data_IF_390209642961
#
_entry.id   IF_390209642961
#
_cell.length_a   1.000
_cell.length_b   1.000
_cell.length_c   1.000
_cell.angle_alpha   90.00
_cell.angle_beta   90.00
_cell.angle_gamma   90.00
#
_symmetry.space_group_name_H-M   'P 1'
#
loop_
_entity.id
_entity.type
_entity.pdbx_description
1 polymer ?
#
# COMPACT_ATOMS: atom_id res chain seq x y z
N UNK A 1 30.68 -51.63 -20.37
CA UNK A 1 30.47 -50.07 -19.45
C UNK A 1 31.73 -49.49 -19.59
N UNK A 2 32.62 -49.08 -19.95
CA UNK A 2 34.15 -48.29 -18.98
C UNK A 2 33.74 -47.66 -18.25
N UNK A 3 34.01 -47.92 -17.14
CA UNK A 3 34.62 -46.87 -15.88
C UNK A 3 35.19 -46.06 -16.09
N UNK A 4 34.74 -45.16 -16.10
CA UNK A 4 36.44 -43.73 -16.20
C UNK A 4 36.77 -43.89 -14.46
N UNK A 5 37.71 -44.23 -14.00
CA UNK A 5 38.60 -43.74 -13.05
C UNK A 5 39.28 -42.90 -13.20
N UNK A 6 38.45 -41.93 -12.36
CA UNK A 6 39.60 -40.53 -12.14
C UNK A 6 40.37 -40.69 -11.02
N UNK A 7 41.73 -40.64 -11.00
CA UNK A 7 42.56 -40.55 -10.64
C UNK A 7 42.28 -39.46 -9.50
N UNK A 8 42.94 -39.87 -7.80
CA UNK A 8 42.77 -38.34 -6.69
C UNK A 8 43.17 -37.46 -7.05
N UNK A 9 44.61 -37.13 -7.92
CA UNK A 9 44.74 -36.02 -8.86
C UNK A 9 44.17 -35.48 -9.81
N UNK A 10 43.57 -35.77 -10.50
CA UNK A 10 42.56 -35.55 -11.09
C UNK A 10 41.04 -34.48 -10.31
N UNK A 11 40.73 -35.59 -9.47
CA UNK A 11 39.94 -35.12 -8.29
C UNK A 11 40.35 -34.02 -7.90
N UNK A 12 41.07 -34.16 -7.20
CA UNK A 12 42.19 -32.70 -6.56
C UNK A 12 42.23 -31.54 -7.59
N UNK A 13 42.48 -31.63 -9.09
CA UNK A 13 42.61 -30.17 -9.52
C UNK A 13 41.18 -29.71 -9.52
N UNK A 14 40.38 -30.38 -10.37
CA UNK A 14 38.89 -30.24 -10.52
C UNK A 14 38.13 -29.52 -9.07
N UNK A 15 38.37 -29.71 -8.16
CA UNK A 15 38.15 -29.25 -7.08
C UNK A 15 38.85 -27.82 -6.55
N UNK A 16 40.00 -27.93 -6.76
CA UNK A 16 40.98 -26.97 -6.92
C UNK A 16 40.13 -25.79 -7.66
N UNK A 17 39.86 -25.22 -8.81
CA UNK A 17 39.57 -25.00 -10.07
C UNK A 17 37.66 -24.53 -9.57
N UNK A 18 37.27 -25.58 -8.71
CA UNK A 18 36.03 -24.95 -8.45
C UNK A 18 36.14 -24.20 -6.80
N UNK A 19 36.77 -24.48 -6.12
CA UNK A 19 37.06 -23.80 -5.59
C UNK A 19 37.69 -21.87 -5.93
N UNK A 20 38.41 -21.84 -6.58
CA UNK A 20 38.95 -21.09 -7.26
C UNK A 20 37.77 -20.00 -8.13
N UNK A 21 37.23 -20.78 -9.18
CA UNK A 21 35.81 -20.12 -9.19
C UNK A 21 34.44 -19.60 -8.84
N UNK A 22 34.58 -20.04 -7.07
CA UNK A 22 33.47 -19.86 -5.89
C UNK A 22 34.15 -18.56 -5.70
N UNK A 23 35.33 -18.12 -4.96
CA UNK A 23 36.16 -17.23 -4.42
C UNK A 23 36.26 -16.32 -5.67
N UNK A 24 36.01 -16.17 -6.78
CA UNK A 24 36.13 -15.23 -7.72
C UNK A 24 34.25 -14.94 -7.41
N UNK A 25 33.36 -16.11 -7.76
CA UNK A 25 32.06 -15.62 -7.97
C UNK A 25 31.64 -14.63 -6.27
N UNK A 26 32.73 -15.13 -5.04
CA UNK A 26 31.83 -14.35 -3.88
C UNK A 26 32.22 -13.35 -3.86
N UNK A 27 33.56 -13.00 -4.57
CA UNK A 27 33.86 -11.38 -4.65
C UNK A 27 33.00 -10.85 -5.76
N UNK A 28 33.03 -11.08 -6.62
CA UNK A 28 31.81 -10.34 -7.57
C UNK A 28 30.44 -10.21 -6.68
N UNK A 29 30.53 -10.76 -6.21
CA UNK A 29 28.64 -10.48 -5.51
C UNK A 29 28.94 -9.54 -4.48
N UNK A 30 30.27 -9.50 -3.31
CA UNK A 30 30.29 -8.23 -2.78
C UNK A 30 30.74 -7.09 -3.38
N UNK A 31 31.03 -6.91 -4.44
CA UNK A 31 31.49 -5.82 -5.19
C UNK A 31 29.68 -5.38 -5.46
N UNK A 32 29.02 -6.38 -6.01
CA UNK A 32 27.75 -5.82 -6.75
C UNK A 32 26.86 -5.30 -4.87
N UNK A 33 26.89 -5.40 -4.13
CA UNK A 33 26.23 -5.63 -2.75
C UNK A 33 26.83 -4.03 -2.49
N UNK A 34 27.89 -3.89 -2.83
CA UNK A 34 28.54 -2.32 -2.16
C UNK A 34 27.96 -1.51 -3.19
N UNK A 35 28.17 -1.76 -4.65
CA UNK A 35 27.56 -1.29 -5.57
C UNK A 35 25.82 -0.29 -5.43
N UNK A 36 24.96 -1.30 -4.84
CA UNK A 36 23.72 -1.74 -4.67
C UNK A 36 23.65 -0.26 -3.38
N UNK A 37 24.20 -0.78 -2.60
CA UNK A 37 24.03 -0.03 -1.47
C UNK A 37 24.54 1.41 -1.55
N UNK A 38 25.47 1.98 -1.99
CA UNK A 38 25.53 3.24 -2.62
C UNK A 38 24.50 3.51 -3.57
N UNK A 39 24.10 3.45 -4.22
CA UNK A 39 22.86 3.39 -5.04
C UNK A 39 21.60 3.57 -4.16
N UNK A 40 21.30 2.79 -3.15
CA UNK A 40 20.37 3.07 -2.33
C UNK A 40 20.57 4.38 -0.91
N UNK A 41 21.44 4.65 -0.95
CA UNK A 41 22.17 6.09 0.19
C UNK A 41 22.16 7.07 -1.32
N UNK A 42 22.06 7.40 -2.47
CA UNK A 42 21.77 8.42 -3.46
C UNK A 42 20.09 8.49 -3.33
N UNK A 43 19.46 7.21 -3.51
CA UNK A 43 18.27 7.49 -3.38
C UNK A 43 17.70 8.10 -2.01
N UNK A 44 17.89 7.65 -1.33
CA UNK A 44 17.58 8.02 0.49
C UNK A 44 17.73 9.63 0.79
N UNK A 45 19.40 10.11 -0.01
CA UNK A 45 19.86 10.92 -0.37
C UNK A 45 18.93 12.43 -0.74
N UNK A 46 18.47 11.75 -2.03
CA UNK A 46 17.61 12.27 -3.32
C UNK A 46 15.96 13.03 -2.72
N UNK A 47 15.65 11.20 -1.89
CA UNK A 47 14.59 11.39 -1.21
C UNK A 47 14.14 12.44 -0.42
N UNK A 48 15.18 12.94 0.78
CA UNK A 48 15.59 13.94 1.57
C UNK A 48 15.69 15.01 1.18
N UNK A 49 16.60 15.67 0.03
CA UNK A 49 16.45 16.67 -0.63
C UNK A 49 15.11 16.98 -1.15
N UNK A 50 14.86 16.49 -1.74
CA UNK A 50 12.75 16.67 -2.49
C UNK A 50 12.26 16.65 -1.58
N UNK A 51 12.31 16.00 -0.24
CA UNK A 51 11.66 16.36 0.88
C UNK A 51 11.41 17.19 1.70
N UNK A 52 12.38 17.78 1.90
CA UNK A 52 12.84 19.05 2.51
C UNK A 52 12.67 20.28 1.71
N UNK A 53 11.40 20.37 0.25
CA UNK A 53 10.47 21.11 -0.26
C UNK A 53 9.15 21.04 -0.50
N UNK A 54 8.73 19.50 -0.35
CA UNK A 54 7.36 19.19 0.01
C UNK A 54 7.01 19.54 1.24
N UNK A 55 6.50 21.06 1.52
CA UNK A 55 5.53 21.61 1.80
C UNK A 55 4.14 20.36 1.52
N UNK A 56 3.87 19.08 2.27
CA UNK A 56 2.43 18.38 1.39
C UNK A 56 1.43 19.89 2.08
N UNK A 57 0.82 20.06 1.15
CA UNK A 57 -0.42 21.42 0.76
C UNK A 57 -1.22 20.70 1.74
N UNK A 58 -1.15 20.83 3.78
CA UNK A 58 -2.17 21.03 4.41
C UNK A 58 -2.29 19.00 4.81
N UNK A 59 -1.96 18.09 4.16
CA UNK A 59 -1.77 16.66 4.88
C UNK A 59 -1.35 16.63 5.96
N UNK A 60 -2.05 16.83 7.00
CA UNK A 60 -1.30 16.66 8.43
C UNK A 60 -1.56 15.39 8.68
N UNK A 61 -0.85 14.60 8.90
CA UNK A 61 -0.56 13.50 9.61
C UNK A 61 -2.00 13.66 10.74
N UNK A 62 -2.73 12.22 10.20
CA UNK A 62 -3.78 11.88 11.09
C UNK A 62 -3.79 12.42 12.57
N UNK A 63 -4.66 13.33 12.75
CA UNK A 63 -5.32 13.96 13.91
C UNK A 63 -5.83 12.51 14.73
N UNK A 64 -5.22 11.55 15.47
CA UNK A 64 -5.99 10.79 16.04
C UNK A 64 -7.06 10.07 15.65
N UNK A 65 -7.26 8.87 14.80
CA UNK A 65 -8.45 8.04 14.31
C UNK A 65 -9.27 7.96 15.06
N UNK A 66 -8.79 8.34 16.61
CA UNK A 66 -10.06 7.66 17.42
C UNK A 66 -11.64 8.36 17.61
N UNK A 67 -11.71 9.77 17.82
CA UNK A 67 -12.15 11.16 17.78
C UNK A 67 -12.70 11.02 16.66
N UNK A 68 -14.22 10.97 16.64
CA UNK A 68 -15.13 11.69 15.13
C UNK A 68 -14.68 13.08 14.92
N UNK A 69 -14.42 13.67 13.59
CA UNK A 69 -14.19 14.88 13.30
C UNK A 69 -15.17 15.57 12.81
N UNK A 70 -15.95 16.64 13.81
CA UNK A 70 -17.31 16.96 13.56
C UNK A 70 -17.67 18.47 12.43
N UNK A 71 -15.90 19.19 12.91
CA UNK A 71 -15.91 20.18 12.46
C UNK A 71 -15.32 20.07 11.39
N UNK A 72 -14.36 19.20 10.63
CA UNK A 72 -13.79 19.10 9.85
C UNK A 72 -14.34 18.74 8.03
N UNK A 73 -14.03 18.70 7.01
CA UNK A 73 -14.80 18.69 6.08
C UNK A 73 -15.15 17.42 5.75
N UNK A 74 -16.43 17.19 4.38
CA UNK A 74 -16.78 15.95 4.16
C UNK A 74 -15.50 14.73 4.21
N UNK A 75 -14.27 15.51 3.26
CA UNK A 75 -13.64 14.41 3.07
C UNK A 75 -13.01 13.68 4.56
N UNK A 76 -12.29 14.46 5.15
CA UNK A 76 -12.29 14.24 6.46
C UNK A 76 -13.05 13.28 7.33
N UNK A 77 -14.06 13.32 7.09
CA UNK A 77 -15.39 12.48 7.82
C UNK A 77 -15.28 11.44 7.08
N UNK A 78 -15.50 11.58 5.81
CA UNK A 78 -15.43 9.77 5.10
C UNK A 78 -14.34 9.17 5.59
N UNK A 79 -13.27 9.88 5.25
CA UNK A 79 -11.86 8.95 5.45
C UNK A 79 -12.03 8.44 6.88
N UNK A 80 -12.23 9.16 8.03
CA UNK A 80 -12.28 8.98 9.10
C UNK A 80 -12.91 7.81 9.72
N UNK A 81 -14.33 7.42 8.80
CA UNK A 81 -15.36 6.52 9.16
C UNK A 81 -14.86 5.79 8.13
N UNK A 82 -13.97 5.50 6.89
CA UNK A 82 -13.59 4.48 6.46
C UNK A 82 -12.55 3.49 7.42
N UNK A 83 -11.63 4.43 7.94
CA UNK A 83 -10.41 3.98 8.67
C UNK A 83 -10.98 3.61 9.85
N UNK A 84 -11.91 4.01 10.50
CA UNK A 84 -12.19 3.37 12.01
C UNK A 84 -12.84 2.62 12.05
N UNK A 85 -13.80 1.94 10.52
CA UNK A 85 -14.53 1.11 10.85
C UNK A 85 -13.59 -0.37 9.99
N UNK A 86 -12.24 -0.69 9.56
CA UNK A 86 -11.15 -1.64 9.40
C UNK A 86 -11.79 -2.20 8.10
N UNK A 87 -12.68 -1.61 7.14
CA UNK A 87 -13.05 -2.31 6.05
C UNK A 87 -14.09 -2.05 4.93
N UNK A 88 -14.20 -1.76 3.64
CA UNK A 88 -14.52 -1.08 2.67
C UNK A 88 -15.80 -1.31 2.67
N UNK A 89 -16.47 0.37 2.70
CA UNK A 89 -18.07 0.40 2.45
C UNK A 89 -18.53 1.08 1.53
N UNK A 90 -19.92 0.70 1.70
CA UNK A 90 -20.67 1.49 0.67
C UNK A 90 -21.59 2.87 0.81
N UNK A 91 -21.59 3.47 0.32
CA UNK A 91 -22.04 4.87 0.37
C UNK A 91 -23.28 5.28 1.69
N UNK A 92 -24.00 4.44 1.47
CA UNK A 92 -25.20 4.03 2.58
C UNK A 92 -24.44 3.86 3.74
N UNK A 93 -23.61 2.59 3.58
CA UNK A 93 -22.87 2.53 5.46
C UNK A 93 -21.95 4.02 5.85
N UNK A 94 -21.16 4.49 4.80
CA UNK A 94 -20.63 5.87 5.36
C UNK A 94 -21.29 6.91 5.66
N UNK A 95 -23.05 7.43 4.72
CA UNK A 95 -23.62 7.71 5.46
C UNK A 95 -24.09 7.40 7.04
N UNK A 96 -24.71 5.88 7.16
CA UNK A 96 -25.01 5.96 8.34
C UNK A 96 -24.33 5.81 8.97
N UNK A 97 -23.20 5.94 9.15
CA UNK A 97 -22.12 6.26 10.15
C UNK A 97 -22.06 7.58 10.36
N UNK A 98 -22.02 8.50 9.49
CA UNK A 98 -21.63 9.90 9.64
C UNK A 98 -22.96 10.40 10.49
N UNK A 99 -24.01 10.29 9.95
CA UNK A 99 -25.20 10.46 10.84
C UNK A 99 -25.37 10.08 11.92
N UNK A 100 -25.02 8.52 12.17
CA UNK A 100 -25.01 8.61 13.89
C UNK A 100 -23.88 9.36 14.98
N UNK A 101 -23.16 10.15 14.05
CA UNK A 101 -22.19 11.17 14.95
C UNK A 101 -23.00 12.55 14.38
N UNK A 102 -23.79 12.87 13.82
CA UNK A 102 -24.56 14.08 13.59
C UNK A 102 -25.43 14.34 13.14
N UNK A 103 -26.23 13.54 14.25
CA UNK A 103 -28.44 12.99 14.05
C UNK A 103 -28.96 14.27 13.24
N UNK A 104 -28.76 15.42 13.70
CA UNK A 104 -29.19 17.22 13.33
C UNK A 104 -28.98 17.25 12.39
N UNK A 105 -27.79 16.07 11.01
CA UNK A 105 -27.89 16.85 9.92
C UNK A 105 -28.88 16.36 8.61
N UNK A 106 -29.38 17.24 8.07
CA UNK A 106 -29.64 17.23 6.31
C UNK A 106 -29.71 15.69 5.93
N UNK A 107 -30.29 14.68 6.00
CA UNK A 107 -30.38 13.33 5.54
C UNK A 107 -29.53 13.51 3.73
N UNK A 108 -30.71 14.60 2.98
CA UNK A 108 -30.52 14.49 1.51
C UNK A 108 -29.16 14.94 1.22
N UNK A 109 -29.13 16.54 1.98
CA UNK A 109 -28.14 17.35 1.50
C UNK A 109 -26.75 16.52 1.86
N UNK A 110 -26.54 15.78 3.19
CA UNK A 110 -25.45 14.84 3.40
C UNK A 110 -25.26 13.84 2.28
N UNK A 111 -26.24 13.10 2.19
CA UNK A 111 -26.13 12.07 0.71
C UNK A 111 -25.09 12.67 -0.17
N UNK A 112 -25.88 14.17 -0.95
CA UNK A 112 -25.71 14.20 -1.69
C UNK A 112 -24.39 15.00 -1.79
N UNK A 113 -23.47 15.23 -0.46
CA UNK A 113 -21.80 15.70 -0.15
C UNK A 113 -21.30 14.66 -0.49
N UNK A 114 -21.55 13.59 0.03
CA UNK A 114 -20.97 12.03 0.30
C UNK A 114 -20.77 11.34 -0.95
N UNK A 115 -21.67 11.69 -1.80
CA UNK A 115 -21.50 11.27 -3.04
C UNK A 115 -20.71 12.06 -4.47
N UNK A 116 -20.79 12.95 -3.71
CA UNK A 116 -19.78 14.44 -4.69
C UNK A 116 -18.63 13.91 -4.06
N UNK A 117 -18.30 14.00 -2.77
CA UNK A 117 -17.00 13.93 -2.18
C UNK A 117 -15.96 12.74 -2.23
N UNK A 118 -16.83 11.34 -2.53
CA UNK A 118 -16.57 10.04 -2.78
C UNK A 118 -15.90 9.98 -4.66
N UNK A 119 -16.69 10.57 -5.30
CA UNK A 119 -16.63 10.85 -6.74
C UNK A 119 -15.01 11.64 -6.64
N UNK A 120 -14.82 12.63 -5.95
CA UNK A 120 -13.45 13.77 -6.08
C UNK A 120 -12.33 12.63 -5.62
N UNK A 121 -12.73 11.77 -4.12
CA UNK A 121 -11.57 11.07 -3.59
C UNK A 121 -11.49 10.05 -4.40
N UNK A 122 -11.68 9.42 -4.98
CA UNK A 122 -11.51 8.15 -6.22
C UNK A 122 -10.98 8.09 -7.50
N UNK A 123 -11.05 9.31 -7.36
CA UNK A 123 -10.38 9.66 -9.15
C UNK A 123 -9.34 9.24 -9.71
N UNK A 124 -8.46 9.72 -8.50
CA UNK A 124 -6.93 9.74 -8.69
C UNK A 124 -6.44 7.67 -7.86
N UNK A 125 -7.36 7.24 -7.45
CA UNK A 125 -7.01 6.22 -6.73
C UNK A 125 -6.01 6.12 -5.68
N UNK A 126 -5.81 7.18 -5.31
CA UNK A 126 -4.41 7.54 -4.03
C UNK A 126 -5.16 8.26 -2.67
N UNK A 127 -6.34 8.51 -2.47
CA UNK A 127 -6.83 8.99 -1.48
C UNK A 127 -7.92 7.52 -1.17
N UNK A 128 -8.92 7.35 -1.77
CA UNK A 128 -9.67 6.42 -1.60
C UNK A 128 -9.80 5.27 -2.68
N UNK A 129 -10.08 3.84 -2.77
CA UNK A 129 -10.44 3.45 -4.02
C UNK A 129 -11.17 2.71 -3.79
N UNK A 130 -12.11 2.59 -5.26
CA UNK A 130 -13.42 2.54 -5.57
C UNK A 130 -13.39 0.59 -5.77
N UNK A 131 -13.89 -0.08 -5.52
CA UNK A 131 -14.06 -1.65 -5.31
C UNK A 131 -15.38 -2.21 -5.87
N UNK A 132 -15.44 -3.13 -6.80
CA UNK A 132 -16.65 -3.59 -7.08
C UNK A 132 -17.09 -4.26 -6.01
N UNK A 133 -18.89 -4.30 -5.66
CA UNK A 133 -19.54 -5.32 -4.98
C UNK A 133 -19.67 -6.64 -5.94
N UNK A 134 -18.74 -8.03 -4.79
CA UNK A 134 -19.32 -9.14 -5.11
C UNK A 134 -20.52 -9.25 -5.79
N UNK A 135 -21.56 -9.17 -4.61
CA UNK A 135 -23.00 -8.95 -4.83
C UNK A 135 -23.93 -7.75 -5.28
N UNK A 136 -25.06 -7.76 -5.71
CA UNK A 136 -25.69 -6.67 -6.14
C UNK A 136 -24.85 -5.46 -6.85
N UNK A 137 -25.75 -4.26 -7.12
CA UNK A 137 -25.47 -3.14 -7.83
C UNK A 137 -24.30 -2.37 -6.63
N UNK A 138 -23.76 -1.31 -7.03
CA UNK A 138 -22.79 -0.31 -6.69
C UNK A 138 -21.37 -0.40 -6.20
N UNK A 139 -20.36 0.36 -5.53
CA UNK A 139 -19.49 -0.24 -5.27
C UNK A 139 -18.99 -0.02 -4.01
N UNK A 140 -17.63 -0.40 -3.43
CA UNK A 140 -17.40 -0.31 -2.36
C UNK A 140 -16.10 0.59 -2.19
N UNK A 141 -15.61 1.11 -0.94
CA UNK A 141 -15.02 2.26 -0.78
C UNK A 141 -14.03 2.71 0.47
N UNK A 142 -12.92 2.36 0.08
CA UNK A 142 -11.78 1.80 1.41
C UNK A 142 -10.15 2.69 0.83
N UNK A 143 -9.56 2.21 1.95
CA UNK A 143 -7.94 2.16 1.79
C UNK A 143 -7.73 1.86 0.57
N UNK A 144 -6.71 3.09 -0.33
CA UNK A 144 -6.04 2.04 -1.18
C UNK A 144 -4.67 0.73 -0.82
N UNK A 145 -4.56 1.15 0.18
CA UNK A 145 -3.67 -0.52 0.83
C UNK A 145 -4.39 -1.40 1.40
N UNK A 146 -5.64 -1.38 0.90
CA UNK A 146 -6.56 -2.82 1.16
C UNK A 146 -6.76 -3.29 -0.15
N UNK A 147 -5.79 -2.89 -1.81
CA UNK A 147 -6.38 -3.74 -2.12
C UNK A 147 -4.76 -4.71 -2.24
N UNK A 148 -4.98 -5.79 -3.03
CA UNK A 148 -4.21 -7.12 -3.45
C UNK A 148 -3.00 -6.28 -4.82
N UNK A 149 -1.95 -6.82 -5.13
CA UNK A 149 -1.31 -6.70 -6.38
C UNK A 149 -2.39 -6.51 -7.48
N UNK A 150 -3.59 -6.92 -7.64
CA UNK A 150 -4.15 -7.17 -9.25
C UNK A 150 -5.53 -5.94 -8.99
N UNK A 151 -5.10 -5.21 -7.82
CA UNK A 151 -6.17 -3.84 -7.81
C UNK A 151 -7.65 -4.41 -7.03
N UNK A 152 -7.58 -5.49 -6.51
CA UNK A 152 -8.87 -6.59 -6.03
C UNK A 152 -9.29 -5.95 -4.08
N UNK A 153 -10.00 -6.25 -3.86
CA UNK A 153 -10.32 -6.36 -2.18
C UNK A 153 -9.83 -7.36 -1.85
N UNK A 154 -8.78 -6.90 -0.74
CA UNK A 154 -8.35 -8.39 -0.11
C UNK A 154 -9.86 -8.86 1.21
N UNK A 155 -9.62 -10.09 1.06
CA UNK A 155 -10.38 -10.69 1.90
C UNK A 155 -10.83 -9.94 3.48
N UNK A 156 -9.60 -9.87 4.25
CA UNK A 156 -10.06 -8.97 5.44
C UNK A 156 -10.75 -7.94 5.46
N UNK A 157 -10.52 -7.17 4.37
CA UNK A 157 -11.50 -5.45 4.33
C UNK A 157 -12.78 -6.01 3.63
N UNK A 158 -13.17 -7.20 3.50
CA UNK A 158 -14.63 -7.17 2.76
C UNK A 158 -15.48 -7.26 3.78
N UNK A 159 -16.90 -6.13 3.51
CA UNK A 159 -17.67 -6.48 4.63
C UNK A 159 -18.15 -7.59 4.78
N UNK A 160 -18.62 -8.16 6.03
CA UNK A 160 -19.22 -9.17 6.86
C UNK A 160 -20.93 -9.21 5.96
N UNK A 161 -21.55 -10.07 5.20
CA UNK A 161 -22.79 -9.85 4.65
C UNK A 161 -23.75 -10.55 5.85
#
# INVERSE_FOLDING_TARGET
MKKNNLTDKQILKSLQGKKEDIEKSVKDLYQQIAALNQEKEKVLSAIEAYGGSFKPNGESVPEDDTVYPRNKTFRDKILFVIRSQGKALASNQIFDAIIAHEPEREKKRTLHSISANLTTLSKNGSIIMKFKKLSGRGHLYGDPDWSDEKGNLRKKYQPVE
#
